data_IF_771270746755
#
_entry.id   IF_771270746755
#
_cell.length_a   1.000
_cell.length_b   1.000
_cell.length_c   1.000
_cell.angle_alpha   90.00
_cell.angle_beta   90.00
_cell.angle_gamma   90.00
#
_symmetry.space_group_name_H-M   'P 1'
#
loop_
_entity.id
_entity.type
_entity.pdbx_description
1 polymer ?
#
# COMPACT_ATOMS: atom_id res chain seq x y z
N UNK A 1 7.01 -21.84 26.10
CA UNK A 1 6.73 -20.15 25.48
C UNK A 1 5.80 -20.56 24.23
N UNK A 2 4.69 -20.45 24.38
CA UNK A 2 3.11 -21.18 23.67
C UNK A 2 3.21 -20.03 22.78
N UNK A 3 3.49 -20.68 21.11
CA UNK A 3 3.49 -19.59 19.90
C UNK A 3 1.73 -19.22 19.90
N UNK A 4 1.37 -18.61 20.71
CA UNK A 4 0.15 -17.51 19.82
C UNK A 4 0.35 -17.36 18.74
N UNK A 5 0.12 -18.10 18.00
CA UNK A 5 0.01 -17.16 16.20
C UNK A 5 -1.08 -17.02 16.49
N UNK A 6 -1.08 -15.30 17.10
CA UNK A 6 -2.25 -14.47 17.01
C UNK A 6 -2.12 -13.62 15.75
N UNK A 7 -3.12 -13.77 14.94
CA UNK A 7 -3.41 -13.33 13.70
C UNK A 7 -2.87 -12.04 13.10
N UNK A 8 -3.21 -11.18 14.30
CA UNK A 8 -2.22 -9.79 14.79
C UNK A 8 -1.02 -9.89 15.13
N UNK A 9 -0.34 -10.56 15.98
CA UNK A 9 1.02 -10.52 15.69
C UNK A 9 2.11 -10.85 14.23
N UNK A 10 1.10 -11.32 13.49
CA UNK A 10 1.48 -12.13 11.84
C UNK A 10 1.03 -11.29 10.95
N UNK A 11 -0.29 -11.03 11.18
CA UNK A 11 -0.65 -9.19 10.47
C UNK A 11 0.60 -8.30 10.95
N UNK A 12 0.63 -7.83 12.22
CA UNK A 12 1.54 -6.82 12.22
C UNK A 12 2.85 -6.84 11.89
N UNK A 13 3.24 -7.94 11.82
CA UNK A 13 4.89 -8.66 10.88
C UNK A 13 4.80 -8.02 9.71
N UNK A 14 3.70 -8.21 8.66
CA UNK A 14 3.77 -8.04 7.40
C UNK A 14 3.56 -6.06 7.19
N UNK A 15 2.38 -5.86 8.11
CA UNK A 15 1.67 -4.52 7.21
C UNK A 15 1.77 -3.25 8.64
N UNK A 16 2.68 -3.70 9.65
CA UNK A 16 2.74 -2.86 10.71
C UNK A 16 4.17 -2.08 10.19
N UNK A 17 4.26 -0.62 9.61
CA UNK A 17 5.40 0.16 9.38
C UNK A 17 6.37 0.17 10.59
N UNK A 18 6.16 -0.42 11.80
CA UNK A 18 7.15 0.19 13.20
C UNK A 18 8.18 -1.63 12.93
N UNK A 19 7.50 -2.76 12.46
CA UNK A 19 7.54 -3.90 12.78
C UNK A 19 7.99 -4.60 11.49
N UNK A 20 7.54 -4.60 10.68
CA UNK A 20 7.68 -5.01 8.79
C UNK A 20 9.42 -4.89 8.67
N UNK A 21 10.15 -5.30 7.76
CA UNK A 21 11.18 -5.43 7.15
C UNK A 21 11.74 -3.91 6.81
N UNK A 22 10.64 -3.37 5.97
CA UNK A 22 11.01 -2.13 5.81
C UNK A 22 10.62 -0.89 6.46
N UNK A 23 10.69 -1.49 7.54
CA UNK A 23 10.83 -0.22 8.65
C UNK A 23 12.18 0.62 8.81
N UNK A 24 12.97 0.40 8.23
CA UNK A 24 14.56 1.19 7.83
C UNK A 24 14.09 2.25 6.73
N UNK A 25 13.39 2.01 6.08
CA UNK A 25 13.38 3.06 4.64
C UNK A 25 12.14 4.21 5.12
N UNK A 26 12.61 5.25 4.47
CA UNK A 26 11.50 6.66 4.33
C UNK A 26 10.25 6.32 4.35
N UNK A 27 9.35 6.96 4.76
CA UNK A 27 7.57 6.57 4.92
C UNK A 27 7.45 6.26 3.28
N UNK A 28 7.93 7.39 2.88
CA UNK A 28 7.25 7.46 1.20
C UNK A 28 7.91 6.39 0.57
N UNK A 29 9.05 5.67 0.33
CA UNK A 29 9.58 4.29 -0.43
C UNK A 29 9.01 3.29 0.05
N UNK A 30 8.79 3.28 2.12
CA UNK A 30 7.94 2.19 1.86
C UNK A 30 6.32 1.81 2.02
N UNK A 31 6.17 2.93 1.59
CA UNK A 31 4.64 3.01 1.32
C UNK A 31 4.73 2.43 0.04
N UNK A 32 5.68 2.99 -0.39
CA UNK A 32 5.70 2.46 -2.43
C UNK A 32 5.88 1.21 -2.08
N UNK A 33 6.59 0.83 -2.09
CA UNK A 33 7.13 -1.26 -2.04
C UNK A 33 6.22 -1.93 -1.36
N UNK A 34 5.32 -1.37 -0.19
CA UNK A 34 4.07 -2.37 0.14
C UNK A 34 2.66 -2.19 -1.01
N UNK A 35 2.69 -0.83 -1.89
CA UNK A 35 1.98 -0.80 -3.19
C UNK A 35 2.33 -2.10 -4.02
N UNK A 36 3.87 -1.80 -4.29
CA UNK A 36 4.24 -2.86 -5.03
C UNK A 36 3.85 -4.20 -4.64
N UNK A 37 4.23 -4.46 -3.67
CA UNK A 37 4.18 -5.83 -3.05
C UNK A 37 2.36 -6.25 -3.19
N UNK A 38 1.02 -5.50 -3.22
CA UNK A 38 -0.02 -5.23 -3.43
C UNK A 38 -0.36 -5.51 -5.06
N UNK A 39 0.52 -5.03 -5.96
CA UNK A 39 0.62 -5.72 -7.34
C UNK A 39 0.89 -6.27 -7.67
N UNK A 40 1.63 -7.01 -7.46
CA UNK A 40 2.34 -8.25 -7.40
C UNK A 40 1.25 -9.29 -7.15
N UNK A 41 0.77 -9.45 -5.63
CA UNK A 41 -0.21 -10.73 -5.46
C UNK A 41 -1.69 -10.49 -6.89
N UNK A 42 -2.20 -9.49 -6.89
CA UNK A 42 -3.04 -9.50 -7.43
C UNK A 42 -2.83 -9.92 -9.01
N UNK A 43 -1.63 -9.79 -9.45
CA UNK A 43 -0.87 -10.17 -10.91
C UNK A 43 -1.02 -11.86 -10.57
N UNK A 44 -0.90 -12.50 -9.38
CA UNK A 44 -0.69 -13.91 -9.46
C UNK A 44 -1.88 -14.52 -9.06
N UNK A 45 -3.10 -13.31 -8.58
CA UNK A 45 -3.98 -14.14 -8.39
C UNK A 45 -5.13 -14.09 -9.83
N UNK A 46 -4.69 -12.76 -10.46
CA UNK A 46 -4.90 -12.96 -12.26
C UNK A 46 -4.40 -14.39 -12.78
N UNK A 47 -3.49 -14.65 -12.88
CA UNK A 47 -3.01 -15.44 -13.63
C UNK A 47 -3.49 -17.04 -13.01
N UNK A 48 -3.66 -16.92 -11.61
CA UNK A 48 -4.03 -18.55 -11.20
C UNK A 48 -5.38 -18.18 -12.16
N UNK A 49 -6.57 -17.74 -11.82
CA UNK A 49 -7.79 -17.31 -12.61
C UNK A 49 -7.60 -17.86 -14.28
N UNK A 50 -6.59 -17.63 -14.82
CA UNK A 50 -6.29 -17.73 -16.21
C UNK A 50 -6.53 -16.66 -17.19
N UNK A 51 -7.21 -15.83 -16.86
CA UNK A 51 -7.77 -14.44 -17.73
C UNK A 51 -6.88 -13.43 -17.81
N UNK A 52 -6.55 -13.39 -18.60
CA UNK A 52 -5.98 -12.26 -19.32
C UNK A 52 -6.60 -10.51 -18.98
N UNK A 53 -8.23 -10.71 -19.27
CA UNK A 53 -9.16 -9.96 -19.19
C UNK A 53 -9.65 -9.51 -17.80
N UNK A 54 -9.89 -10.38 -16.95
CA UNK A 54 -9.67 -10.42 -15.67
C UNK A 54 -8.47 -9.71 -14.77
N UNK A 55 -7.08 -9.77 -15.28
CA UNK A 55 -5.99 -8.83 -15.25
C UNK A 55 -6.02 -7.50 -14.80
N UNK A 56 -7.26 -6.96 -16.42
CA UNK A 56 -6.65 -5.63 -16.68
C UNK A 56 -7.82 -5.06 -16.00
N UNK A 57 -8.76 -5.86 -15.74
CA UNK A 57 -9.51 -4.86 -15.21
C UNK A 57 -9.45 -4.57 -13.56
N UNK A 58 -8.91 -5.74 -12.84
CA UNK A 58 -8.61 -5.87 -11.40
C UNK A 58 -7.37 -4.97 -11.21
N UNK A 59 -6.37 -4.58 -12.20
CA UNK A 59 -5.18 -4.60 -11.94
C UNK A 59 -5.55 -2.38 -12.18
N UNK A 60 -6.45 -2.01 -13.25
CA UNK A 60 -7.21 -0.55 -13.56
C UNK A 60 -7.71 -0.20 -12.27
N UNK A 61 -8.81 -1.16 -11.43
CA UNK A 61 -9.47 -0.77 -10.16
C UNK A 61 -8.58 -0.57 -9.06
N UNK A 62 -7.56 -1.38 -9.44
CA UNK A 62 -6.57 -0.88 -8.13
C UNK A 62 -5.95 0.33 -8.16
N UNK A 63 -5.27 0.68 -9.45
CA UNK A 63 -4.57 1.27 -9.77
C UNK A 63 -5.14 2.82 -9.70
N UNK A 64 -6.64 3.05 -10.44
CA UNK A 64 -7.43 4.04 -10.05
C UNK A 64 -7.76 4.45 -8.57
N UNK A 65 -7.47 3.35 -7.62
CA UNK A 65 -8.09 3.22 -6.01
C UNK A 65 -6.99 4.29 -5.39
N UNK A 66 -5.40 3.94 -5.84
CA UNK A 66 -4.40 4.33 -5.33
C UNK A 66 -4.13 5.74 -5.79
N UNK A 67 -3.93 5.76 -7.00
CA UNK A 67 -4.33 7.27 -7.93
C UNK A 67 -5.02 7.89 -6.69
N UNK A 68 -6.09 7.83 -6.27
CA UNK A 68 -7.24 8.63 -5.87
C UNK A 68 -6.44 9.08 -4.11
N UNK A 69 -6.13 7.94 -3.94
CA UNK A 69 -5.19 8.61 -2.67
C UNK A 69 -3.94 9.11 -2.57
N UNK A 70 -3.44 9.06 -3.30
CA UNK A 70 -2.11 9.92 -3.69
C UNK A 70 -2.54 11.54 -3.67
N UNK A 71 -3.64 11.51 -5.22
CA UNK A 71 -4.27 12.94 -5.60
C UNK A 71 -4.87 13.43 -4.21
N UNK A 72 -5.68 12.81 -3.14
CA UNK A 72 -6.19 13.32 -1.95
C UNK A 72 -4.33 13.88 -0.79
N UNK A 73 -3.68 13.16 -0.67
CA UNK A 73 -2.46 13.27 0.04
C UNK A 73 -1.52 14.40 -0.69
N UNK A 74 -1.94 14.84 -2.08
CA UNK A 74 -1.46 15.50 -2.57
C UNK A 74 -1.95 17.16 -2.40
N UNK A 75 -3.49 17.14 -2.59
CA UNK A 75 -4.06 18.28 -2.07
C UNK A 75 -4.18 18.42 -0.91
N UNK A 76 -4.03 17.59 0.34
CA UNK A 76 -3.75 17.93 2.14
C UNK A 76 -2.25 18.49 2.06
N UNK A 77 -1.37 18.12 1.43
CA UNK A 77 0.22 18.63 1.25
C UNK A 77 -0.01 19.84 1.18
N UNK A 78 -0.14 20.58 -0.36
CA UNK A 78 -0.77 21.55 -1.03
C UNK A 78 -1.46 22.53 0.12
N UNK A 79 -2.74 22.23 0.55
CA UNK A 79 -3.06 22.84 1.55
C UNK A 79 -2.37 23.29 2.95
N UNK A 80 -1.43 22.60 3.49
CA UNK A 80 -0.70 22.87 4.42
C UNK A 80 0.72 23.42 4.20
N UNK A 81 0.80 23.44 3.07
CA UNK A 81 2.43 24.07 2.74
C UNK A 81 1.56 25.69 2.50
N UNK A 82 0.29 26.02 2.10
CA UNK A 82 0.21 27.32 1.85
C UNK A 82 -0.38 27.74 3.26
N UNK A 83 -1.04 26.67 4.12
CA UNK A 83 -1.54 27.53 5.77
C UNK A 83 -0.50 27.87 6.41
N UNK A 84 1.03 27.16 6.13
CA UNK A 84 1.82 27.42 7.14
C UNK A 84 2.77 29.09 6.37
N UNK A 85 2.82 29.46 5.17
CA UNK A 85 3.19 30.45 4.88
C UNK A 85 2.06 31.49 5.43
N UNK A 86 1.33 31.85 6.14
CA UNK A 86 0.60 32.86 6.26
C UNK A 86 0.40 33.01 7.85
N UNK A 87 1.34 32.61 8.84
CA UNK A 87 1.75 32.25 9.73
C UNK A 87 3.49 32.36 10.04
#
# INVERSE_FOLDING_TARGET
MTNRLDVKSTWDSVMNETKNPLKNQSLPTAHLLMQMLAWMWSAIFSLMVGSYFVFGVTAAAHTMLIGGVFMTLLVFQKSEAASSDLR
#
